data_IF_091605816867
#
_entry.id   IF_091605816867
#
_cell.length_a   1.000
_cell.length_b   1.000
_cell.length_c   1.000
_cell.angle_alpha   90.00
_cell.angle_beta   90.00
_cell.angle_gamma   90.00
#
_symmetry.space_group_name_H-M   'P 1'
#
loop_
_entity.id
_entity.type
_entity.pdbx_description
1 polymer ?
#
# COMPACT_ATOMS: atom_id res chain seq x y z
N UNK A 1 2.06 -15.65 -16.08
CA UNK A 1 2.82 -15.01 -15.43
C UNK A 1 3.25 -15.89 -13.82
N UNK A 2 3.89 -15.54 -13.18
CA UNK A 2 4.21 -16.48 -11.57
C UNK A 2 3.27 -15.34 -10.70
N UNK A 3 3.07 -16.18 -9.62
CA UNK A 3 2.12 -15.77 -8.91
C UNK A 3 2.40 -14.46 -8.03
N UNK A 4 1.56 -13.59 -7.39
CA UNK A 4 1.39 -12.60 -6.39
C UNK A 4 1.16 -13.02 -5.04
N UNK A 5 2.55 -12.74 -4.69
CA UNK A 5 2.12 -13.12 -2.80
C UNK A 5 1.47 -11.77 -2.31
N UNK A 6 0.62 -12.07 -1.61
CA UNK A 6 -0.20 -10.70 -0.58
C UNK A 6 -0.25 -11.26 0.85
N UNK A 7 0.70 -10.44 1.93
CA UNK A 7 0.86 -10.42 3.07
C UNK A 7 -0.01 -9.45 3.84
N UNK A 8 -0.91 -10.72 4.48
CA UNK A 8 -1.58 -9.86 5.56
C UNK A 8 -1.43 -9.71 6.96
N UNK A 9 -1.60 -8.97 7.37
CA UNK A 9 -0.95 -8.63 9.34
C UNK A 9 -2.32 -8.82 9.99
N UNK A 10 -3.28 -8.75 9.88
CA UNK A 10 -4.61 -8.56 10.51
C UNK A 10 -5.82 -9.50 9.80
N UNK A 11 -6.56 -10.30 10.62
CA UNK A 11 -7.79 -11.17 9.55
C UNK A 11 -8.94 -10.24 8.54
N UNK A 12 -8.93 -9.05 9.13
CA UNK A 12 -10.18 -8.00 8.72
C UNK A 12 -9.53 -7.32 7.90
N UNK A 13 -8.11 -7.12 7.71
CA UNK A 13 -7.61 -6.13 6.73
C UNK A 13 -7.20 -7.35 5.36
N UNK A 14 -8.30 -7.23 4.98
CA UNK A 14 -8.50 -8.61 3.36
C UNK A 14 -7.90 -6.84 2.12
N UNK A 15 -7.72 -7.59 0.96
CA UNK A 15 -7.26 -7.46 -0.44
C UNK A 15 -7.99 -6.67 -0.95
N UNK A 16 -9.43 -6.40 -0.71
CA UNK A 16 -10.38 -6.07 -1.25
C UNK A 16 -10.53 -5.95 -2.72
N UNK A 17 -9.82 -4.78 -3.23
CA UNK A 17 -9.73 -4.09 -4.76
C UNK A 17 -8.61 -4.80 -5.65
N UNK A 18 -7.33 -5.06 -4.56
CA UNK A 18 -6.42 -5.61 -5.01
C UNK A 18 -6.59 -7.11 -5.71
N UNK A 19 -7.39 -7.98 -5.10
CA UNK A 19 -8.02 -9.17 -5.80
C UNK A 19 -8.79 -9.64 -6.74
N UNK A 20 -9.68 -8.48 -6.77
CA UNK A 20 -10.69 -8.54 -7.78
C UNK A 20 -9.88 -7.84 -9.53
N UNK A 21 -8.71 -6.63 -9.42
CA UNK A 21 -7.89 -6.39 -10.28
C UNK A 21 -7.37 -7.29 -10.50
N UNK A 22 -6.53 -8.34 -9.73
CA UNK A 22 -5.59 -9.07 -10.00
C UNK A 22 -6.07 -10.55 -10.94
N UNK A 23 -7.65 -10.63 -10.24
CA UNK A 23 -8.73 -11.76 -11.42
C UNK A 23 -9.12 -11.39 -12.88
N UNK A 24 -8.96 -9.76 -12.63
CA UNK A 24 -9.58 -8.88 -13.85
C UNK A 24 -8.36 -9.40 -15.15
N UNK A 25 -6.80 -9.44 -14.58
CA UNK A 25 -5.41 -9.41 -15.40
C UNK A 25 -5.53 -10.62 -15.33
N UNK A 26 -6.01 -11.67 -14.84
CA UNK A 26 -5.83 -13.51 -14.97
C UNK A 26 -4.22 -13.34 -14.30
N UNK A 27 -4.03 -12.62 -13.29
CA UNK A 27 -2.67 -12.70 -12.23
C UNK A 27 -3.15 -13.72 -11.35
N UNK A 28 -2.31 -15.00 -11.27
CA UNK A 28 -2.24 -15.50 -9.82
C UNK A 28 -2.07 -14.99 -8.57
N UNK A 29 -2.58 -15.23 -7.78
CA UNK A 29 -2.09 -14.30 -6.54
C UNK A 29 -2.28 -16.01 -5.13
N UNK A 30 -1.40 -15.31 -3.96
CA UNK A 30 -1.95 -16.09 -2.87
C UNK A 30 -1.67 -14.76 -1.33
N UNK A 31 -2.68 -15.83 -0.74
CA UNK A 31 -2.25 -14.58 0.60
C UNK A 31 -1.40 -15.32 1.47
N UNK A 32 -0.47 -14.94 2.22
CA UNK A 32 0.14 -15.37 3.31
C UNK A 32 -0.59 -14.63 4.60
N UNK A 33 -0.99 -15.29 5.78
CA UNK A 33 -1.74 -14.86 6.76
C UNK A 33 -0.63 -14.85 7.93
N UNK A 34 0.21 -14.13 8.04
CA UNK A 34 0.72 -13.64 9.19
C UNK A 34 0.10 -13.82 10.29
N UNK A 35 -1.13 -13.11 10.43
CA UNK A 35 -2.00 -13.32 11.74
C UNK A 35 -2.33 -14.20 11.85
N UNK A 36 -2.27 -15.73 11.16
CA UNK A 36 -2.64 -16.69 11.33
C UNK A 36 -1.67 -17.81 11.56
N UNK A 37 -0.44 -17.36 11.87
CA UNK A 37 1.25 -17.52 12.52
C UNK A 37 1.74 -18.68 10.90
N UNK A 38 1.32 -18.11 9.70
CA UNK A 38 2.46 -18.08 8.65
C UNK A 38 3.48 -18.10 8.56
N UNK A 39 4.33 -17.98 8.15
CA UNK A 39 5.81 -18.06 8.22
C UNK A 39 6.25 -17.27 6.85
N UNK A 40 6.47 -16.50 6.63
CA UNK A 40 7.12 -15.77 5.59
C UNK A 40 8.00 -16.64 4.50
N UNK A 41 7.65 -16.93 3.45
CA UNK A 41 8.65 -17.64 2.23
C UNK A 41 10.20 -17.05 1.99
N UNK A 42 10.95 -17.36 2.32
CA UNK A 42 12.16 -16.97 2.30
C UNK A 42 12.85 -16.82 0.68
N UNK A 43 11.89 -17.50 -0.45
CA UNK A 43 11.90 -17.73 -1.61
C UNK A 43 11.34 -16.55 -2.23
N UNK A 44 11.96 -15.97 -3.21
CA UNK A 44 11.26 -14.90 -4.09
C UNK A 44 11.30 -15.32 -5.99
N UNK A 45 11.62 -16.82 -6.00
CA UNK A 45 12.48 -17.08 -7.17
C UNK A 45 10.67 -17.67 -7.97
N UNK A 46 9.78 -17.79 -7.10
CA UNK A 46 8.82 -18.26 -8.18
C UNK A 46 7.77 -17.15 -8.16
N UNK A 47 7.28 -15.96 -7.58
CA UNK A 47 6.86 -14.42 -7.79
C UNK A 47 7.10 -13.60 -8.59
N UNK A 48 5.79 -13.07 -8.89
CA UNK A 48 5.73 -12.05 -9.89
C UNK A 48 5.57 -10.42 -9.42
N UNK A 49 5.12 -10.88 -7.98
CA UNK A 49 5.62 -9.78 -7.13
C UNK A 49 4.82 -9.81 -5.99
N UNK A 50 5.24 -8.70 -4.93
CA UNK A 50 4.89 -8.93 -3.34
C UNK A 50 3.94 -7.89 -3.40
N UNK A 51 2.70 -8.05 -2.66
CA UNK A 51 2.02 -6.95 -1.86
C UNK A 51 1.95 -6.75 -0.22
N UNK A 52 2.37 -5.87 0.18
CA UNK A 52 2.20 -5.62 2.06
C UNK A 52 0.98 -5.01 1.97
N UNK A 53 0.08 -5.47 2.80
CA UNK A 53 -1.20 -4.83 3.00
C UNK A 53 -1.01 -4.00 4.15
N UNK A 54 -2.44 -3.02 4.78
CA UNK A 54 -2.21 -2.25 6.33
C UNK A 54 -2.09 -3.34 7.45
N UNK A 55 -2.07 -2.86 8.59
CA UNK A 55 -2.18 -3.54 10.11
C UNK A 55 -2.31 -2.00 11.07
N UNK A 56 -2.64 -2.86 11.94
CA UNK A 56 -3.18 -1.69 13.19
C UNK A 56 -1.56 -1.46 14.13
N UNK A 57 -0.59 -2.74 13.89
CA UNK A 57 0.74 -2.54 14.64
C UNK A 57 2.20 -1.32 13.88
N UNK A 58 2.47 -0.83 14.48
CA UNK A 58 4.02 -0.39 14.24
C UNK A 58 4.99 -1.38 13.33
N UNK A 59 5.43 -0.63 12.59
CA UNK A 59 6.84 -1.72 12.18
C UNK A 59 7.75 -1.16 13.36
N UNK A 60 7.78 -0.59 14.08
CA UNK A 60 8.55 -0.68 15.08
C UNK A 60 8.17 -1.57 15.95
N UNK A 61 7.22 -2.16 16.36
CA UNK A 61 7.47 -3.39 17.07
C UNK A 61 8.42 -4.43 17.01
N UNK A 62 8.39 -5.54 18.20
CA UNK A 62 8.62 -6.66 18.09
C UNK A 62 8.07 -7.61 17.65
N UNK A 63 7.84 -7.60 16.36
CA UNK A 63 6.72 -9.05 16.24
C UNK A 63 7.71 -9.90 15.48
N UNK A 64 7.30 -11.60 15.67
CA UNK A 64 8.28 -12.49 15.06
C UNK A 64 8.28 -12.48 13.76
N UNK A 65 7.52 -11.72 12.55
CA UNK A 65 7.35 -11.92 11.35
C UNK A 65 8.10 -10.52 10.72
N UNK A 66 8.09 -9.56 11.08
CA UNK A 66 8.54 -8.18 11.09
C UNK A 66 9.65 -8.41 10.46
N UNK A 67 10.53 -9.27 11.15
CA UNK A 67 11.93 -9.58 11.01
C UNK A 67 12.22 -10.17 9.36
N UNK A 68 11.73 -11.16 9.28
CA UNK A 68 11.76 -12.13 7.95
C UNK A 68 11.14 -11.45 7.30
N UNK A 69 9.71 -10.49 6.83
CA UNK A 69 9.22 -9.47 6.17
C UNK A 69 10.40 -8.57 5.72
N UNK A 70 10.70 -7.83 6.82
CA UNK A 70 11.81 -6.81 6.07
C UNK A 70 12.96 -7.31 5.36
N UNK A 71 13.34 -8.39 5.99
CA UNK A 71 14.54 -9.41 5.70
C UNK A 71 14.06 -9.76 3.66
N UNK A 72 12.76 -10.60 3.42
CA UNK A 72 12.47 -10.80 2.26
C UNK A 72 12.18 -9.19 1.49
N UNK A 73 11.90 -8.12 2.08
CA UNK A 73 11.57 -7.11 1.42
C UNK A 73 12.98 -6.18 0.86
N UNK A 74 14.35 -6.68 1.32
CA UNK A 74 15.65 -6.60 0.91
C UNK A 74 15.84 -7.17 0.23
N UNK A 75 15.69 -8.27 -0.02
CA UNK A 75 15.68 -9.43 -1.08
C UNK A 75 15.36 -9.26 -2.05
N UNK A 76 13.58 -8.79 -2.41
CA UNK A 76 13.09 -8.07 -3.42
C UNK A 76 13.44 -7.04 -4.12
N UNK A 77 13.83 -6.11 -3.12
CA UNK A 77 14.88 -4.88 -3.45
C UNK A 77 15.62 -4.74 -4.19
N UNK A 78 16.92 -5.86 -4.06
CA UNK A 78 18.20 -6.34 -4.50
C UNK A 78 18.05 -7.18 -5.89
N UNK A 79 16.68 -7.90 -6.01
CA UNK A 79 16.50 -8.47 -7.08
C UNK A 79 15.67 -7.63 -8.08
N UNK A 80 14.85 -6.47 -8.22
CA UNK A 80 14.15 -5.74 -8.50
C UNK A 80 12.58 -6.41 -8.61
N UNK A 81 12.67 -7.30 -7.84
CA UNK A 81 10.77 -7.78 -7.49
C UNK A 81 9.80 -6.28 -7.63
N UNK A 82 8.81 -6.22 -8.43
CA UNK A 82 8.03 -5.40 -8.07
C UNK A 82 7.17 -5.51 -6.67
N UNK A 83 7.07 -4.45 -6.12
CA UNK A 83 6.38 -4.64 -4.74
C UNK A 83 5.52 -3.38 -4.89
N UNK A 84 3.86 -3.66 -4.11
CA UNK A 84 3.15 -2.95 -3.35
C UNK A 84 2.65 -2.91 -2.03
N UNK A 85 2.98 -1.57 -1.83
CA UNK A 85 2.63 -1.44 -0.14
C UNK A 85 2.01 -0.52 0.08
N UNK A 86 0.66 -1.37 1.53
CA UNK A 86 -0.37 -0.28 2.09
C UNK A 86 -0.70 -0.11 2.80
N UNK A 87 -0.64 1.35 3.57
CA UNK A 87 -0.39 1.93 4.86
C UNK A 87 0.83 0.82 5.68
N UNK A 88 0.60 0.19 6.85
CA UNK A 88 1.43 -0.69 7.05
C UNK A 88 2.58 -1.20 6.22
N UNK A 89 2.08 -1.85 5.10
CA UNK A 89 3.12 -2.28 4.20
C UNK A 89 3.62 -1.35 3.34
N UNK A 90 3.85 -0.21 3.32
CA UNK A 90 4.34 0.81 2.66
C UNK A 90 5.59 1.65 3.28
N UNK A 91 5.21 1.35 4.98
CA UNK A 91 6.04 1.91 6.21
C UNK A 91 7.32 0.53 6.53
N UNK A 92 6.99 -0.83 5.96
CA UNK A 92 7.84 -1.88 6.12
C UNK A 92 8.46 -1.60 5.42
N UNK A 93 8.15 -1.59 3.47
CA UNK A 93 9.10 -1.17 2.75
C UNK A 93 9.86 0.01 3.09
N UNK A 94 9.49 1.09 3.40
CA UNK A 94 10.00 2.27 3.92
C UNK A 94 11.59 2.18 4.82
N UNK A 95 10.76 1.35 6.09
CA UNK A 95 12.00 0.64 7.02
C UNK A 95 13.12 -0.17 6.47
N UNK A 96 12.53 -1.15 6.11
CA UNK A 96 13.61 -2.28 5.18
C UNK A 96 14.36 -1.60 4.72
N UNK A 97 14.09 -0.57 3.41
CA UNK A 97 15.23 -0.22 2.48
C UNK A 97 15.76 1.35 3.25
N UNK A 98 15.51 1.61 4.69
CA UNK A 98 16.84 2.53 5.21
C UNK A 98 16.14 3.73 5.16
N UNK A 99 14.42 4.28 5.16
CA UNK A 99 13.72 4.85 6.13
C UNK A 99 13.57 4.77 7.32
N UNK A 100 13.05 5.63 8.07
CA UNK A 100 12.38 5.91 9.50
C UNK A 100 10.91 5.81 9.04
N UNK A 101 9.96 5.32 10.41
CA UNK A 101 8.61 5.51 10.85
C UNK A 101 8.61 5.93 12.19
N UNK A 102 7.96 6.69 12.44
CA UNK A 102 7.49 7.83 13.50
C UNK A 102 6.25 8.03 13.56
N UNK A 103 5.85 8.08 14.80
CA UNK A 103 4.37 8.72 14.92
C UNK A 103 4.28 10.13 14.98
N UNK A 104 2.55 10.64 14.20
CA UNK A 104 2.50 11.75 13.94
C UNK A 104 1.96 12.71 14.67
N UNK A 105 2.05 13.57 14.80
CA UNK A 105 1.68 14.82 16.36
C UNK A 105 -0.13 14.09 16.06
N UNK A 106 -0.50 14.30 15.32
CA UNK A 106 -1.92 14.08 14.93
C UNK A 106 -2.20 12.95 13.79
N UNK A 107 -3.49 11.72 14.01
CA UNK A 107 -3.59 10.72 13.10
C UNK A 107 -4.10 11.45 11.96
N UNK A 108 -4.18 10.85 11.21
CA UNK A 108 -4.92 10.79 9.56
C UNK A 108 -6.04 9.93 9.05
N UNK A 109 -7.29 10.10 9.59
CA UNK A 109 -8.12 9.25 9.12
C UNK A 109 -9.34 10.10 8.46
N UNK A 110 -9.76 8.79 7.40
CA UNK A 110 -11.03 9.18 6.42
C UNK A 110 -10.71 9.52 5.02
N UNK A 111 -11.23 10.40 4.51
CA UNK A 111 -10.58 10.59 2.87
C UNK A 111 -10.33 11.80 3.02
N UNK A 112 -9.31 12.08 2.25
CA UNK A 112 -8.33 13.33 2.17
C UNK A 112 -7.64 13.74 0.69
N UNK A 113 -7.48 14.97 0.42
CA UNK A 113 -7.78 15.62 -0.76
C UNK A 113 -5.76 15.15 -0.92
N UNK A 114 -5.22 14.45 -1.87
CA UNK A 114 -3.67 14.25 -2.00
C UNK A 114 -3.33 15.45 -3.05
N UNK A 115 -2.38 15.98 -2.74
CA UNK A 115 -1.92 16.63 -3.93
C UNK A 115 -0.11 16.19 -5.11
N UNK A 116 -0.40 15.88 -5.76
CA UNK A 116 1.14 15.58 -6.72
C UNK A 116 1.82 16.23 -6.25
N UNK A 117 3.23 15.22 -5.93
CA UNK A 117 4.43 16.47 -5.96
C UNK A 117 5.05 16.38 -7.74
N UNK A 118 5.80 17.90 -7.55
CA UNK A 118 6.09 17.82 -9.41
C UNK A 118 7.55 16.96 -9.22
N UNK A 119 7.41 16.08 -9.81
CA UNK A 119 8.59 15.46 -10.28
C UNK A 119 8.61 14.00 -11.61
N UNK A 120 9.38 14.03 -12.07
CA UNK A 120 9.10 12.31 -13.31
C UNK A 120 8.08 11.59 -12.81
N UNK A 121 8.67 10.65 -11.61
CA UNK A 121 7.94 9.64 -10.72
C UNK A 121 6.53 9.69 -10.73
N UNK A 122 6.36 11.23 -10.01
CA UNK A 122 4.87 10.97 -10.49
C UNK A 122 4.09 11.50 -11.69
N UNK A 123 4.75 11.64 -12.63
CA UNK A 123 4.07 12.26 -14.09
C UNK A 123 4.30 10.52 -14.11
N UNK A 124 4.86 9.74 -13.92
CA UNK A 124 4.97 8.48 -14.22
C UNK A 124 3.88 7.44 -13.92
N UNK A 125 3.72 7.52 -12.24
CA UNK A 125 2.94 6.36 -11.54
C UNK A 125 1.52 7.14 -11.92
N UNK A 126 1.97 8.40 -12.05
CA UNK A 126 0.36 9.29 -11.62
C UNK A 126 -0.79 10.12 -13.05
N UNK A 127 -0.12 10.11 -14.05
CA UNK A 127 -0.30 10.74 -15.54
C UNK A 127 -1.97 11.11 -15.85
N UNK A 128 -2.64 9.71 -14.75
CA UNK A 128 -3.86 10.19 -15.55
C UNK A 128 -4.68 10.59 -14.19
N UNK A 129 -4.17 10.66 -13.06
CA UNK A 129 -5.15 10.85 -11.60
C UNK A 129 -5.20 12.01 -11.92
N UNK A 130 -6.27 12.52 -10.80
CA UNK A 130 -6.46 13.91 -11.04
C UNK A 130 -5.42 14.37 -9.47
N UNK A 131 -5.63 15.85 -9.73
CA UNK A 131 -4.64 16.80 -8.86
C UNK A 131 -5.58 17.88 -8.43
N UNK A 132 -5.77 17.77 -7.22
CA UNK A 132 -6.22 16.95 -6.36
C UNK A 132 -6.57 15.98 -6.78
N UNK A 133 -6.38 14.43 -5.86
CA UNK A 133 -7.27 13.50 -5.98
C UNK A 133 -7.73 12.94 -4.70
N UNK A 134 -8.91 12.24 -4.06
CA UNK A 134 -9.76 11.96 -3.24
C UNK A 134 -9.34 10.84 -2.64
N UNK A 135 -8.75 9.78 -1.36
CA UNK A 135 -8.57 8.87 -0.98
C UNK A 135 -8.31 8.68 0.16
N UNK A 136 -8.56 7.34 0.81
CA UNK A 136 -9.10 6.64 2.03
C UNK A 136 -7.80 6.68 2.88
N UNK A 137 -7.56 7.72 3.72
CA UNK A 137 -6.26 7.28 4.41
C UNK A 137 -6.69 6.80 6.14
N UNK A 138 -6.01 5.90 6.91
CA UNK A 138 -6.09 5.62 8.14
C UNK A 138 -4.85 5.43 9.02
N UNK A 139 -4.45 6.09 9.21
CA UNK A 139 -2.67 6.15 9.74
C UNK A 139 -2.60 6.84 10.83
N UNK A 140 -1.14 6.71 11.61
CA UNK A 140 -0.76 7.30 12.88
C UNK A 140 0.45 7.41 12.44
N UNK A 141 1.12 6.90 11.87
CA UNK A 141 2.81 7.07 11.66
C UNK A 141 3.16 7.21 10.43
N UNK A 142 4.14 8.14 10.33
CA UNK A 142 4.56 8.40 8.79
C UNK A 142 6.24 7.95 8.81
N UNK A 143 6.05 7.77 7.50
CA UNK A 143 7.76 7.32 7.04
C UNK A 143 8.49 8.49 6.17
N UNK A 144 10.00 8.18 6.28
CA UNK A 144 11.02 9.25 5.94
C UNK A 144 11.44 8.53 4.62
N UNK A 145 11.21 8.66 3.15
CA UNK A 145 11.98 8.22 2.19
C UNK A 145 12.80 7.54 1.77
N UNK A 146 12.80 6.19 2.27
CA UNK A 146 14.37 5.41 1.40
C UNK A 146 15.06 6.06 1.22
N UNK A 147 16.73 5.72 0.61
CA UNK A 147 17.54 6.14 -0.14
C UNK A 147 17.02 5.57 -1.68
N UNK A 148 17.08 6.63 -2.66
CA UNK A 148 16.50 6.22 -4.19
C UNK A 148 15.22 6.66 -4.32
N UNK A 149 14.10 6.47 -3.03
CA UNK A 149 12.71 6.83 -3.23
C UNK A 149 12.77 7.87 -3.97
N UNK A 150 11.53 8.19 -4.72
CA UNK A 150 10.81 9.45 -5.21
C UNK A 150 9.16 9.55 -4.16
N UNK A 151 9.29 10.79 -4.20
CA UNK A 151 7.50 11.13 -3.26
C UNK A 151 6.77 11.12 -4.69
N UNK A 152 5.16 11.04 -4.16
CA UNK A 152 4.60 10.77 -5.20
C UNK A 152 3.32 11.85 -4.97
N UNK A 153 3.15 11.82 -3.53
CA UNK A 153 1.72 12.66 -3.35
C UNK A 153 2.09 13.31 -1.52
N UNK A 154 1.43 14.24 -1.63
CA UNK A 154 1.41 15.14 0.19
C UNK A 154 -0.21 15.13 0.14
N UNK A 155 -0.19 15.42 1.40
CA UNK A 155 -1.29 15.81 2.20
C UNK A 155 -1.19 17.11 3.00
N UNK A 156 -2.50 17.80 3.86
CA UNK A 156 -2.17 18.57 4.67
C UNK A 156 -1.75 18.65 5.88
N UNK A 157 -1.90 17.27 6.34
CA UNK A 157 -1.34 16.84 7.55
C UNK A 157 0.02 15.65 7.45
N UNK A 158 0.14 15.19 5.80
CA UNK A 158 1.38 14.74 6.06
C UNK A 158 2.09 14.76 4.61
N UNK A 159 3.16 15.34 4.74
CA UNK A 159 4.35 15.35 4.03
C UNK A 159 4.45 14.44 2.72
N UNK A 160 4.60 13.38 3.45
CA UNK A 160 4.91 11.70 2.28
C UNK A 160 4.11 11.11 2.87
N UNK A 161 2.89 10.98 1.61
CA UNK A 161 2.12 9.61 1.53
C UNK A 161 2.20 8.77 0.93
N UNK A 162 3.06 9.02 -0.58
CA UNK A 162 3.19 7.33 -1.58
C UNK A 162 4.19 8.05 -1.97
N UNK A 163 5.25 6.98 -2.14
CA UNK A 163 6.80 6.96 -2.88
C UNK A 163 6.81 5.88 -3.99
N UNK A 164 7.23 6.36 -5.15
CA UNK A 164 8.41 5.22 -6.13
C UNK A 164 9.38 4.79 -6.07
N UNK A 165 10.60 3.75 -5.70
CA UNK A 165 11.50 3.30 -5.98
C UNK A 165 11.72 1.99 -7.07
N UNK A 166 12.11 2.55 -8.03
CA UNK A 166 12.62 1.09 -8.92
C UNK A 166 10.93 0.69 -9.50
N UNK A 167 10.81 -0.74 -9.52
CA UNK A 167 9.43 -1.27 -9.80
C UNK A 167 8.90 -1.22 -8.21
N UNK A 168 8.85 -0.69 -7.46
CA UNK A 168 8.12 -0.13 -6.03
C UNK A 168 6.96 1.04 -5.93
N UNK A 169 6.29 0.67 -5.64
CA UNK A 169 5.54 1.76 -5.36
C UNK A 169 4.77 0.96 -3.65
N UNK A 170 4.43 2.56 -3.34
CA UNK A 170 4.17 1.93 -1.48
C UNK A 170 3.57 3.41 -0.96
N UNK A 171 2.23 3.61 -0.46
CA UNK A 171 1.53 4.55 -0.12
C UNK A 171 0.63 4.26 1.49
N UNK A 172 0.78 5.70 2.05
CA UNK A 172 0.11 4.76 3.30
C UNK A 172 -1.66 5.23 3.11
N UNK A 173 -2.17 5.43 1.81
CA UNK A 173 -3.63 5.26 1.66
C UNK A 173 -4.08 3.88 1.75
N UNK A 174 -5.55 3.79 1.26
CA UNK A 174 -5.90 2.42 1.13
C UNK A 174 -6.66 2.01 -0.07
N UNK A 175 -6.02 2.28 -1.01
CA UNK A 175 -6.39 1.90 -2.68
C UNK A 175 -7.73 0.74 -2.49
N UNK A 176 -7.41 -0.14 -1.45
CA UNK A 176 -8.06 -1.65 -1.58
C UNK A 176 -9.05 -1.76 -1.19
N UNK A 177 -9.76 -0.26 -0.33
CA UNK A 177 -11.07 -0.49 0.10
C UNK A 177 -12.11 -0.70 -0.53
N UNK A 178 -13.01 -1.28 0.12
CA UNK A 178 -14.31 -1.17 -0.62
C UNK A 178 -15.28 -1.21 0.28
N UNK A 179 -16.52 -0.67 0.38
CA UNK A 179 -17.77 -0.26 1.01
C UNK A 179 -18.06 -1.16 2.10
N UNK A 180 -17.96 -2.54 1.39
CA UNK A 180 -18.10 -3.58 2.68
C UNK A 180 -16.98 -3.59 3.61
N UNK A 181 -15.74 -3.18 3.12
CA UNK A 181 -14.53 -3.72 3.68
C UNK A 181 -14.50 -2.48 5.13
N UNK A 182 -14.57 -1.22 4.62
CA UNK A 182 -14.32 -0.19 5.44
C UNK A 182 -15.73 -0.28 6.08
N UNK A 183 -17.03 -0.63 5.99
CA UNK A 183 -17.94 -0.53 7.06
C UNK A 183 -17.44 -1.87 7.95
N UNK A 184 -16.66 -2.91 7.65
CA UNK A 184 -16.26 -3.75 8.69
C UNK A 184 -15.07 -3.04 9.27
N UNK A 185 -14.39 -2.27 9.20
CA UNK A 185 -13.27 -1.67 9.79
C UNK A 185 -13.93 -0.48 10.83
N UNK A 186 -14.59 -0.13 10.39
CA UNK A 186 -16.03 0.47 11.47
C UNK A 186 -16.49 0.12 12.45
N UNK A 187 -16.47 -1.21 12.24
CA UNK A 187 -17.15 -2.08 13.13
C UNK A 187 -16.18 -2.61 14.07
N UNK A 188 -15.10 -2.82 14.10
CA UNK A 188 -14.20 -3.63 14.52
C UNK A 188 -13.03 -2.33 14.84
N UNK A 189 -12.75 -1.59 14.30
CA UNK A 189 -11.63 -0.49 14.49
C UNK A 189 -12.10 0.87 14.95
N UNK A 190 -13.44 0.97 14.61
CA UNK A 190 -13.99 2.35 14.88
C UNK A 190 -13.93 3.11 15.79
N UNK A 191 -13.51 2.68 16.97
CA UNK A 191 -13.45 3.53 18.28
C UNK A 191 -12.36 4.02 18.14
N UNK A 192 -11.20 4.21 16.90
CA UNK A 192 -9.97 4.63 16.93
C UNK A 192 -10.34 6.27 16.49
N UNK A 193 -11.73 6.19 15.67
CA UNK A 193 -11.86 7.21 15.02
C UNK A 193 -12.96 8.32 16.14
N UNK A 194 -11.90 9.37 16.53
CA UNK A 194 -11.88 9.71 17.90
C UNK A 194 -11.47 11.79 16.98
N UNK A 195 -12.82 12.20 16.63
CA UNK A 195 -12.66 13.86 16.07
C UNK A 195 -12.18 15.08 16.48
N UNK A 196 -11.03 14.32 17.26
CA UNK A 196 -10.37 15.56 18.27
C UNK A 196 -9.08 16.41 17.72
N UNK A 197 -9.15 15.96 16.39
CA UNK A 197 -8.30 16.61 15.45
C UNK A 197 -8.81 16.97 13.93
N UNK A 198 -8.09 17.88 13.20
CA UNK A 198 -8.82 18.46 11.95
C UNK A 198 -8.66 17.19 10.84
N UNK A 199 -7.61 16.50 10.95
CA UNK A 199 -7.26 15.19 10.04
C UNK A 199 -7.87 14.11 10.19
N UNK A 200 -8.63 14.11 11.46
CA UNK A 200 -9.72 12.94 11.46
C UNK A 200 -10.98 13.37 11.30
N UNK A 201 -11.73 12.26 10.52
CA UNK A 201 -13.17 12.77 10.07
C UNK A 201 -13.63 12.03 11.27
N UNK A 202 -15.32 12.33 11.36
CA UNK A 202 -16.22 11.49 12.11
C UNK A 202 -16.47 10.32 10.99
N UNK A 203 -16.79 9.30 11.55
CA UNK A 203 -17.78 8.17 11.04
C UNK A 203 -18.84 8.30 10.25
N UNK A 204 -19.30 9.24 10.58
CA UNK A 204 -20.32 9.92 9.56
C UNK A 204 -19.79 10.53 8.71
N UNK A 205 -18.49 11.21 8.15
CA UNK A 205 -18.01 11.82 7.07
C UNK A 205 -17.11 10.83 6.31
N UNK A 206 -17.24 9.89 7.10
CA UNK A 206 -16.38 8.49 6.70
C UNK A 206 -17.23 7.60 5.43
N UNK A 207 -18.33 7.63 6.07
CA UNK A 207 -19.82 7.12 5.55
C UNK A 207 -20.40 7.92 4.63
N UNK A 208 -20.45 9.19 4.64
CA UNK A 208 -20.73 9.90 3.73
C UNK A 208 -20.25 9.32 2.37
N UNK A 209 -21.44 8.92 1.65
CA UNK A 209 -21.13 8.39 0.04
C UNK A 209 -20.11 7.74 -0.34
N UNK A 210 -20.21 6.84 0.73
CA UNK A 210 -18.93 5.62 0.34
C UNK A 210 -19.24 4.82 -0.87
N UNK A 211 -19.75 4.65 -1.00
CA UNK A 211 -20.00 3.69 -2.48
C UNK A 211 -19.46 4.39 -3.71
N UNK A 212 -20.21 5.75 -3.33
CA UNK A 212 -19.45 6.46 -4.50
C UNK A 212 -18.01 7.14 -4.45
N UNK A 213 -17.45 7.27 -3.55
CA UNK A 213 -16.29 7.69 -2.74
C UNK A 213 -15.32 6.71 -3.39
N UNK A 214 -15.44 5.54 -2.83
CA UNK A 214 -14.87 3.94 -3.28
C UNK A 214 -15.11 3.92 -5.09
N UNK A 215 -15.89 3.86 -5.81
CA UNK A 215 -15.81 4.25 -7.01
C UNK A 215 -14.77 4.94 -7.53
N UNK A 216 -14.92 6.33 -7.12
CA UNK A 216 -14.11 7.56 -7.58
C UNK A 216 -12.88 7.30 -7.14
N UNK A 217 -12.26 6.60 -6.43
CA UNK A 217 -11.24 6.52 -5.65
C UNK A 217 -10.09 4.99 -6.87
N UNK A 218 -11.32 4.23 -6.61
CA UNK A 218 -11.26 2.84 -8.01
C UNK A 218 -10.56 3.28 -9.10
N UNK A 219 -11.27 4.17 -9.61
CA UNK A 219 -11.32 4.33 -11.14
C UNK A 219 -10.30 5.48 -11.57
N UNK A 220 -10.32 6.68 -10.51
CA UNK A 220 -9.16 7.60 -10.73
C UNK A 220 -7.76 7.13 -10.03
N UNK A 221 -7.59 6.40 -9.21
CA UNK A 221 -6.25 6.42 -8.17
C UNK A 221 -5.93 4.74 -8.46
N UNK A 222 -6.99 4.21 -7.79
CA UNK A 222 -6.24 2.89 -7.29
C UNK A 222 -5.99 1.96 -9.02
N UNK A 223 -7.23 1.86 -9.92
CA UNK A 223 -6.85 1.28 -10.96
C UNK A 223 -5.64 1.44 -11.70
N UNK A 224 -4.88 3.17 -11.86
CA UNK A 224 -3.86 3.59 -12.09
C UNK A 224 -2.84 3.50 -11.28
N UNK A 225 -2.65 3.01 -10.30
CA UNK A 225 -1.39 2.67 -9.32
C UNK A 225 -1.42 0.81 -9.78
N UNK A 226 -2.23 0.52 -9.72
CA UNK A 226 -2.38 -0.88 -10.19
C UNK A 226 -1.66 -1.51 -11.77
N UNK A 227 -2.35 -0.56 -12.59
CA UNK A 227 -1.99 -0.68 -14.46
C UNK A 227 -0.64 -0.78 -13.91
N UNK A 228 0.00 0.61 -13.48
CA UNK A 228 1.79 0.85 -13.11
C UNK A 228 2.45 -0.34 -12.71
N UNK A 229 2.11 -0.75 -11.91
CA UNK A 229 2.26 -1.68 -10.80
C UNK A 229 2.37 -3.53 -11.82
N UNK A 230 1.54 -3.46 -12.21
CA UNK A 230 1.27 -4.43 -13.43
C UNK A 230 2.21 -4.08 -14.50
N UNK A 231 2.70 -3.36 -14.80
CA UNK A 231 3.57 -3.34 -15.91
C UNK A 231 4.17 -3.64 -15.91
N UNK A 232 5.10 -2.98 -14.66
CA UNK A 232 6.51 -3.98 -13.68
C UNK A 232 6.49 -5.20 -13.60
N UNK A 233 5.40 -5.74 -12.99
CA UNK A 233 5.48 -7.18 -13.42
C UNK A 233 5.60 -8.16 -14.33
N UNK A 234 5.17 -7.11 -15.39
CA UNK A 234 5.45 -7.68 -17.02
C UNK A 234 6.75 -7.75 -17.08
N UNK A 235 7.24 -6.15 -16.98
CA UNK A 235 8.69 -5.94 -17.73
C UNK A 235 9.49 -6.83 -16.76
N UNK A 236 9.48 -7.29 -15.35
CA UNK A 236 10.18 -8.18 -14.43
C UNK A 236 10.12 -9.60 -15.24
N UNK A 237 8.99 -10.05 -15.49
CA UNK A 237 8.97 -11.39 -15.46
C UNK A 237 9.58 -11.86 -16.93
N UNK A 238 9.79 -10.77 -17.94
CA UNK A 238 10.46 -11.12 -19.47
C UNK A 238 12.11 -10.14 -19.15
N UNK A 239 12.65 -10.02 -17.92
CA UNK A 239 13.63 -9.90 -17.98
C UNK A 239 14.15 -11.31 -17.26
N UNK A 240 13.63 -11.47 -16.30
CA UNK A 240 14.09 -12.98 -15.91
C UNK A 240 14.44 -14.16 -16.57
N UNK A 241 13.26 -13.53 -17.83
CA UNK A 241 12.98 -15.22 -18.95
C UNK A 241 14.44 -14.99 -19.67
N UNK A 242 14.97 -13.70 -20.09
CA UNK A 242 15.79 -13.23 -21.28
C UNK A 242 17.28 -13.74 -20.18
N UNK A 243 17.40 -13.62 -18.92
CA UNK A 243 18.87 -13.90 -18.08
C UNK A 243 18.78 -15.44 -17.69
N UNK A 244 17.51 -16.59 -17.85
CA UNK A 244 17.94 -17.77 -17.95
C UNK A 244 17.93 -18.40 -19.30
N UNK A 245 18.14 -17.85 -20.18
CA UNK A 245 18.49 -18.47 -21.24
C UNK A 245 19.62 -17.91 -21.82
#
# INVERSE_FOLDING_TARGET
MKSVRIFRHEDWILPGRLTDYLDAHSVPWEVICLDRGETVPQSIDDVAGLAFLGGTMSVNDALPWQIDEMTLIRKAAAEDVPMLGHCLGSQLIAKALGGSVAPMPNKEIGWWQMTKCDNPATREWLASVPDPAEVLVWHHEAFTLPPGATPLYSSPHCAEQAYARGNTVATVAHPEVTPELLESWLDIYGYDVEPTAPSIQSIEQIRDRLPERCKVMHQAFTDRLYDMWLARMIAYAQRRETSAA
#
